data_IF_606774779054
#
_entry.id   IF_606774779054
#
_cell.length_a   1.000
_cell.length_b   1.000
_cell.length_c   1.000
_cell.angle_alpha   90.00
_cell.angle_beta   90.00
_cell.angle_gamma   90.00
#
_symmetry.space_group_name_H-M   'P 1'
#
loop_
_entity.id
_entity.type
_entity.pdbx_description
1 polymer ?
#
# COMPACT_ATOMS: atom_id res chain seq x y z
N UNK A 1 -0.25 -13.37 -4.86
CA UNK A 1 0.21 -14.92 -4.66
C UNK A 1 -1.46 -14.85 -3.65
N UNK A 2 -2.49 -14.90 -4.02
CA UNK A 2 -3.53 -14.88 -2.74
C UNK A 2 -3.78 -15.71 -1.98
N UNK A 3 -2.59 -16.94 -1.68
CA UNK A 3 -2.60 -17.47 -0.50
C UNK A 3 -1.72 -17.01 0.68
N UNK A 4 -0.73 -16.51 -0.05
CA UNK A 4 0.28 -15.45 1.40
C UNK A 4 -0.28 -14.79 2.48
N UNK A 5 -0.94 -13.74 1.41
CA UNK A 5 -2.00 -12.61 2.02
C UNK A 5 -3.24 -13.38 3.38
N UNK A 6 -3.52 -14.56 3.10
CA UNK A 6 -4.26 -15.49 4.35
C UNK A 6 -3.42 -15.85 5.51
N UNK A 7 -2.44 -16.21 4.95
CA UNK A 7 -1.26 -16.84 5.72
C UNK A 7 -0.59 -15.90 6.55
N UNK A 8 -0.51 -14.55 6.16
CA UNK A 8 -0.10 -13.39 7.01
C UNK A 8 -0.67 -12.82 7.97
N UNK A 9 -2.36 -12.99 7.42
CA UNK A 9 -3.35 -12.74 8.39
C UNK A 9 -3.18 -13.70 9.44
N UNK A 10 -3.54 -14.92 9.32
CA UNK A 10 -3.73 -15.88 9.82
C UNK A 10 -1.88 -15.72 11.46
N UNK A 11 -1.37 -15.39 10.88
CA UNK A 11 -0.22 -15.15 11.89
C UNK A 11 -0.18 -14.43 12.84
N UNK A 12 -0.81 -12.89 12.16
CA UNK A 12 -1.16 -11.45 12.80
C UNK A 12 -2.32 -11.87 13.84
N UNK A 13 -3.38 -12.71 13.45
CA UNK A 13 -4.24 -12.94 14.30
C UNK A 13 -3.76 -13.82 15.76
N UNK A 14 -3.12 -14.86 15.07
CA UNK A 14 -2.38 -16.17 16.44
C UNK A 14 -1.60 -14.97 16.98
N UNK A 15 -1.02 -13.53 16.72
CA UNK A 15 -0.37 -12.84 17.69
C UNK A 15 -0.98 -11.50 18.28
N UNK A 16 -2.26 -11.86 18.02
CA UNK A 16 -3.38 -10.78 18.74
C UNK A 16 -3.17 -9.38 17.85
N UNK A 17 -2.49 -9.17 16.52
CA UNK A 17 -2.45 -8.07 15.73
C UNK A 17 -3.15 -8.06 14.61
N UNK A 18 -3.69 -6.65 15.06
CA UNK A 18 -4.84 -6.38 13.50
C UNK A 18 -4.29 -5.37 13.20
N UNK A 19 -4.64 -6.10 11.11
CA UNK A 19 -4.02 -5.28 10.05
C UNK A 19 -5.29 -5.12 9.36
N UNK A 20 -4.81 -3.70 8.28
CA UNK A 20 -5.83 -3.55 6.71
C UNK A 20 -5.58 -3.99 5.65
N UNK A 21 -5.95 -5.07 5.18
CA UNK A 21 -5.39 -5.30 4.23
C UNK A 21 -6.48 -4.83 2.79
N UNK A 22 -5.87 -4.05 1.97
CA UNK A 22 -6.46 -3.22 1.16
C UNK A 22 -6.32 -4.10 -0.24
N UNK A 23 -7.55 -4.72 -1.12
CA UNK A 23 -7.70 -5.51 -2.15
C UNK A 23 -7.77 -4.38 -3.28
N UNK A 24 -7.48 -5.34 -4.73
CA UNK A 24 -7.35 -4.19 -5.73
C UNK A 24 -8.60 -5.43 -6.10
N UNK A 25 -9.65 -4.82 -6.81
CA UNK A 25 -10.69 -5.39 -8.18
C UNK A 25 -10.22 -6.86 -8.49
N UNK A 26 -8.88 -6.39 -9.52
CA UNK A 26 -8.25 -8.00 -10.00
C UNK A 26 -7.79 -8.76 -8.95
N UNK A 27 -7.74 -8.87 -7.37
CA UNK A 27 -7.24 -9.95 -6.79
C UNK A 27 -8.57 -9.80 -5.30
N UNK A 28 -9.16 -8.86 -5.33
CA UNK A 28 -10.82 -8.95 -4.74
C UNK A 28 -11.29 -10.48 -4.75
N UNK A 29 -11.47 -11.05 -3.68
CA UNK A 29 -12.01 -12.77 -3.65
C UNK A 29 -13.06 -12.82 -2.41
N UNK A 30 -14.85 -12.48 -2.56
CA UNK A 30 -15.35 -12.47 -1.31
C UNK A 30 -15.08 -13.57 0.02
N UNK A 31 -14.83 -15.02 -0.60
CA UNK A 31 -14.43 -15.68 0.36
C UNK A 31 -13.25 -15.59 1.16
N UNK A 32 -12.04 -15.21 0.70
CA UNK A 32 -11.24 -14.97 1.83
C UNK A 32 -10.96 -13.33 2.60
N UNK A 33 -12.06 -12.19 1.74
CA UNK A 33 -12.02 -11.22 2.82
C UNK A 33 -13.36 -11.33 3.84
N UNK A 34 -14.15 -12.48 3.79
CA UNK A 34 -14.24 -12.48 4.90
C UNK A 34 -13.91 -13.68 5.92
N UNK A 35 -12.82 -14.53 5.60
CA UNK A 35 -12.00 -15.30 6.48
C UNK A 35 -11.30 -14.02 6.99
N UNK A 36 -10.43 -12.94 6.51
CA UNK A 36 -9.80 -11.97 6.48
C UNK A 36 -10.66 -11.03 7.76
N UNK A 37 -11.84 -10.86 7.76
CA UNK A 37 -12.91 -10.01 8.53
C UNK A 37 -12.86 -11.19 10.17
N UNK A 38 -13.22 -12.14 9.68
CA UNK A 38 -13.64 -12.98 10.87
C UNK A 38 -12.52 -13.26 11.75
N UNK A 39 -11.06 -13.35 11.43
CA UNK A 39 -9.78 -13.14 11.82
C UNK A 39 -9.51 -12.13 12.49
N UNK A 40 -10.99 -10.92 12.65
CA UNK A 40 -10.39 -9.40 13.00
C UNK A 40 -9.69 -8.58 12.50
N UNK A 41 -9.38 -8.51 11.48
CA UNK A 41 -8.84 -7.72 10.41
C UNK A 41 -10.25 -7.27 9.30
N UNK A 42 -9.61 -5.67 9.24
CA UNK A 42 -10.07 -4.54 8.25
C UNK A 42 -9.95 -5.01 6.97
N UNK A 43 -10.81 -4.99 5.82
CA UNK A 43 -10.94 -5.16 4.55
C UNK A 43 -10.67 -3.36 3.89
N UNK A 44 -10.10 -2.86 3.05
CA UNK A 44 -9.73 -1.94 2.46
C UNK A 44 -9.95 -1.93 1.04
N UNK A 45 -10.58 -1.08 0.11
CA UNK A 45 -10.13 -0.61 -1.37
C UNK A 45 -9.05 -0.16 -1.78
N UNK A 46 -8.09 -1.07 -2.86
CA UNK A 46 -6.48 -0.86 -3.42
C UNK A 46 -7.10 -0.13 -4.74
N UNK A 47 -6.94 0.90 -4.36
CA UNK A 47 -8.02 1.70 -6.01
C UNK A 47 -6.57 1.81 -6.75
N UNK A 48 -6.33 1.86 -7.97
CA UNK A 48 -5.84 2.31 -9.76
C UNK A 48 -6.77 3.36 -10.32
N UNK A 49 -7.72 3.45 -10.01
CA UNK A 49 -9.32 4.00 -11.08
C UNK A 49 -8.40 5.24 -11.73
N UNK A 50 -7.50 6.13 -10.76
CA UNK A 50 -6.85 7.24 -11.75
C UNK A 50 -6.01 6.88 -12.85
N UNK A 51 -5.63 5.51 -12.58
CA UNK A 51 -4.48 6.14 -13.44
C UNK A 51 -5.37 4.86 -14.53
N UNK A 52 -5.96 3.97 -14.55
CA UNK A 52 -7.18 2.85 -15.27
C UNK A 52 -8.00 3.96 -16.19
N UNK A 53 -8.16 5.59 -15.63
CA UNK A 53 -8.89 6.47 -16.21
C UNK A 53 -8.04 7.49 -16.96
N UNK A 54 -6.85 6.95 -17.47
CA UNK A 54 -5.35 7.72 -17.82
C UNK A 54 -5.38 9.45 -17.34
N UNK A 55 -5.52 9.20 -16.40
CA UNK A 55 -5.77 10.84 -15.43
C UNK A 55 -7.05 11.49 -15.93
N UNK A 56 -7.99 10.98 -16.35
CA UNK A 56 -9.71 11.95 -16.33
C UNK A 56 -10.42 11.72 -15.27
N UNK A 57 -10.57 12.62 -14.31
CA UNK A 57 -10.55 12.51 -12.85
C UNK A 57 -12.39 12.11 -12.81
N UNK A 58 -13.29 12.67 -13.89
CA UNK A 58 -14.20 12.71 -13.81
C UNK A 58 -14.72 10.77 -13.99
N UNK A 59 -13.98 10.62 -14.78
CA UNK A 59 -14.16 9.07 -15.43
C UNK A 59 -13.18 7.85 -13.81
N UNK A 60 -12.18 8.65 -13.57
CA UNK A 60 -11.94 7.90 -12.26
C UNK A 60 -12.57 7.50 -11.04
N UNK A 61 -13.57 8.75 -11.00
CA UNK A 61 -14.49 8.75 -9.65
C UNK A 61 -16.04 7.90 -9.58
N UNK A 62 -16.27 8.11 -11.07
CA UNK A 62 -17.14 7.41 -11.81
C UNK A 62 -17.00 5.75 -11.70
N UNK A 63 -15.49 5.26 -11.70
CA UNK A 63 -15.42 4.06 -11.68
C UNK A 63 -15.00 3.72 -10.53
N UNK A 64 -14.58 4.84 -9.56
CA UNK A 64 -13.90 4.59 -8.24
C UNK A 64 -15.47 4.22 -7.78
N UNK A 65 -16.56 4.55 -7.96
CA UNK A 65 -17.32 4.62 -7.15
C UNK A 65 -18.16 3.28 -7.74
N UNK A 66 -18.20 2.76 -8.23
CA UNK A 66 -18.45 1.84 -9.36
C UNK A 66 -17.91 0.24 -8.49
N UNK A 67 -16.44 0.40 -8.33
CA UNK A 67 -15.85 -0.74 -7.94
C UNK A 67 -15.99 -0.75 -6.36
N UNK A 68 -15.91 0.42 -5.53
CA UNK A 68 -16.41 0.53 -3.96
C UNK A 68 -17.68 0.04 -3.77
N UNK A 69 -18.94 0.18 -4.80
CA UNK A 69 -19.99 -0.25 -4.39
C UNK A 69 -20.29 -1.95 -4.67
N UNK A 70 -19.37 -2.07 -5.67
CA UNK A 70 -19.07 -3.73 -6.17
C UNK A 70 -18.76 -4.75 -4.71
N UNK A 71 -17.45 -4.03 -3.80
CA UNK A 71 -16.43 -4.54 -3.22
C UNK A 71 -17.47 -4.21 -1.96
N UNK A 72 -18.66 -3.31 -1.45
CA UNK A 72 -19.15 -2.81 -0.22
C UNK A 72 -20.93 -4.45 -0.78
N UNK A 73 -21.23 -4.59 -1.85
CA UNK A 73 -22.14 -6.27 -1.89
C UNK A 73 -21.19 -7.33 -1.72
N UNK A 74 -19.98 -7.10 -1.95
CA UNK A 74 -19.56 -8.53 -1.98
C UNK A 74 -18.73 -9.05 -0.28
N UNK A 75 -18.35 -7.98 0.23
CA UNK A 75 -18.13 -7.54 1.71
C UNK A 75 -18.96 -7.59 2.78
N UNK A 76 -18.67 -8.58 3.88
CA UNK A 76 -20.07 -8.62 4.51
C UNK A 76 -19.81 -7.41 5.98
N UNK A 77 -18.42 -6.56 5.83
CA UNK A 77 -18.13 -5.63 6.87
C UNK A 77 -18.20 -4.20 6.06
N UNK A 78 -18.07 -3.13 6.72
CA UNK A 78 -18.23 -2.14 6.34
C UNK A 78 -16.46 -1.96 6.02
N UNK A 79 -16.50 -1.07 4.41
CA UNK A 79 -15.14 -0.69 3.55
C UNK A 79 -15.40 1.05 3.95
N UNK A 80 -14.35 1.25 4.95
CA UNK A 80 -14.53 2.40 5.21
C UNK A 80 -13.28 3.45 4.93
N UNK A 81 -12.15 2.26 4.82
CA UNK A 81 -10.70 3.33 4.28
C UNK A 81 -10.18 2.52 2.43
N UNK A 82 -9.44 3.55 2.14
CA UNK A 82 -8.61 3.20 0.80
C UNK A 82 -7.49 3.35 0.82
N UNK A 83 -6.75 2.94 0.25
CA UNK A 83 -5.18 2.75 -0.37
C UNK A 83 -5.02 2.90 -1.85
N UNK A 84 -4.37 4.03 -2.40
CA UNK A 84 -3.97 3.66 -3.76
C UNK A 84 -2.72 2.47 -3.82
N UNK A 85 -2.92 1.78 -5.15
CA UNK A 85 -2.19 1.47 -5.89
C UNK A 85 -1.15 1.95 -6.38
N UNK A 86 0.23 2.12 -5.96
CA UNK A 86 1.33 2.71 -6.45
C UNK A 86 1.73 1.93 -7.77
N UNK A 87 1.61 2.67 -9.00
CA UNK A 87 1.86 2.07 -10.78
C UNK A 87 3.08 2.81 -11.13
N UNK A 88 4.82 2.34 -10.82
CA UNK A 88 5.48 3.54 -11.00
C UNK A 88 5.56 3.15 -12.51
N UNK A 89 5.16 2.70 -13.50
CA UNK A 89 5.52 2.83 -14.50
C UNK A 89 4.03 3.69 -15.36
N UNK A 90 3.59 4.24 -14.42
CA UNK A 90 2.49 4.90 -15.12
C UNK A 90 3.13 6.55 -15.17
N UNK A 91 2.68 7.36 -15.72
CA UNK A 91 2.96 8.60 -15.70
C UNK A 91 1.88 9.55 -14.50
N UNK A 92 0.72 9.22 -14.01
CA UNK A 92 -0.39 9.60 -13.13
C UNK A 92 0.13 8.55 -11.52
N UNK A 93 -0.26 9.36 -10.86
CA UNK A 93 -0.05 9.14 -9.77
C UNK A 93 -2.07 8.91 -9.21
N UNK A 94 -2.37 7.95 -8.91
CA UNK A 94 -3.73 7.65 -8.33
C UNK A 94 -4.24 8.18 -7.29
N UNK A 95 -3.24 9.02 -6.58
CA UNK A 95 -3.55 10.19 -5.21
C UNK A 95 -4.56 11.32 -6.11
N UNK A 96 -3.71 11.41 -6.80
CA UNK A 96 -4.73 12.91 -7.65
C UNK A 96 -5.89 13.31 -7.96
N UNK A 97 -6.32 11.84 -7.90
CA UNK A 97 -7.97 12.30 -8.00
C UNK A 97 -8.67 12.23 -6.10
N UNK A 98 -7.92 12.62 -5.39
CA UNK A 98 -8.22 13.28 -4.41
C UNK A 98 -7.63 14.84 -4.38
N UNK A 99 -6.47 15.05 -4.78
CA UNK A 99 -5.92 16.36 -4.67
C UNK A 99 -6.16 16.96 -5.48
N UNK A 100 -7.09 17.14 -7.05
CA UNK A 100 -7.75 18.23 -7.66
C UNK A 100 -8.48 19.37 -7.06
N UNK A 101 -8.50 20.30 -7.19
CA UNK A 101 -9.86 21.22 -6.61
C UNK A 101 -10.79 20.90 -7.02
N UNK A 102 -11.34 20.09 -8.67
CA UNK A 102 -12.82 19.26 -8.51
C UNK A 102 -12.66 18.11 -7.94
N UNK A 103 -11.91 17.70 -7.25
CA UNK A 103 -12.13 16.10 -6.47
C UNK A 103 -13.16 16.28 -4.98
N UNK A 104 -14.45 15.28 -5.65
CA UNK A 104 -14.99 15.05 -4.40
C UNK A 104 -14.49 14.90 -2.96
N UNK A 105 -14.28 15.22 -1.89
CA UNK A 105 -14.12 14.45 -0.27
C UNK A 105 -14.41 13.28 0.22
N UNK A 106 -13.54 12.19 0.88
CA UNK A 106 -13.82 11.16 1.50
C UNK A 106 -15.04 10.53 1.64
N UNK A 107 -15.95 11.96 2.64
CA UNK A 107 -17.35 11.74 2.92
C UNK A 107 -18.19 11.66 1.53
N UNK A 108 -17.79 11.87 0.29
CA UNK A 108 -19.09 11.92 -0.78
C UNK A 108 -19.11 9.91 -0.96
N UNK A 109 -18.13 9.71 -0.25
CA UNK A 109 -18.40 7.89 -0.39
C UNK A 109 -18.63 7.51 0.60
N UNK A 110 -18.74 7.90 1.98
CA UNK A 110 -18.77 7.46 3.28
C UNK A 110 -17.28 6.78 3.54
N UNK A 111 -16.35 7.41 3.17
CA UNK A 111 -15.12 6.53 3.46
C UNK A 111 -14.13 8.05 4.68
N UNK A 112 -13.53 6.90 6.02
CA UNK A 112 -12.62 7.51 7.07
C UNK A 112 -11.83 8.02 6.17
N UNK A 113 -11.35 7.79 5.02
CA UNK A 113 -9.88 8.68 4.56
C UNK A 113 -8.94 7.46 3.50
N UNK A 114 -7.95 7.89 3.19
CA UNK A 114 -6.89 7.27 2.44
C UNK A 114 -5.64 7.22 2.91
N UNK A 115 -5.28 5.51 2.76
CA UNK A 115 -3.98 5.47 3.78
C UNK A 115 -2.62 6.68 3.60
N UNK A 116 -2.44 6.85 2.79
CA UNK A 116 -1.31 8.25 2.32
C UNK A 116 -1.57 9.42 2.86
N UNK A 117 -3.03 9.98 2.72
CA UNK A 117 -3.13 11.33 2.54
C UNK A 117 -3.98 11.50 3.87
N UNK A 118 -4.42 10.65 4.47
CA UNK A 118 -5.11 11.17 5.76
C UNK A 118 -4.50 10.81 7.05
N UNK A 119 -3.03 10.05 7.36
CA UNK A 119 -2.87 9.54 8.77
C UNK A 119 -1.57 10.87 8.70
N UNK A 120 -1.91 10.81 10.12
CA UNK A 120 -0.89 11.98 10.62
C UNK A 120 0.87 11.32 10.85
N UNK A 121 1.42 11.54 9.42
CA UNK A 121 2.75 11.27 9.26
C UNK A 121 3.54 12.11 9.62
N UNK A 122 3.00 13.03 10.89
CA UNK A 122 4.07 14.27 11.78
C UNK A 122 4.29 13.43 13.40
N UNK A 123 3.51 12.76 13.19
CA UNK A 123 3.42 11.78 14.85
C UNK A 123 3.26 9.96 14.80
N UNK A 124 3.23 9.57 13.23
CA UNK A 124 3.07 8.27 12.69
C UNK A 124 4.51 7.97 11.83
N UNK A 125 5.40 7.14 12.39
CA UNK A 125 6.56 6.76 11.58
C UNK A 125 6.36 5.62 10.47
N UNK A 126 6.48 5.99 8.94
CA UNK A 126 5.98 4.86 7.95
C UNK A 126 7.25 4.39 7.70
N UNK A 127 7.11 3.26 7.15
CA UNK A 127 7.76 1.82 6.68
C UNK A 127 7.10 1.16 5.84
N UNK A 128 8.07 0.55 4.50
CA UNK A 128 7.56 0.37 3.91
C UNK A 128 8.60 -0.99 3.44
N UNK A 129 8.12 -1.98 2.64
CA UNK A 129 9.12 -3.22 2.22
C UNK A 129 9.35 -3.04 1.08
N UNK A 130 8.78 -1.82 0.04
CA UNK A 130 9.28 -1.54 -0.92
C UNK A 130 11.10 -1.33 -1.26
N UNK A 131 11.15 -2.46 -2.09
CA UNK A 131 12.57 -2.30 -2.51
C UNK A 131 13.28 -3.29 -1.82
N UNK A 132 12.68 -4.44 -0.97
CA UNK A 132 13.15 -5.43 0.33
C UNK A 132 13.82 -4.69 1.41
N UNK A 133 13.54 -3.33 1.59
CA UNK A 133 14.58 -2.94 2.44
C UNK A 133 13.17 -1.87 2.96
N UNK A 134 13.33 -1.32 4.60
CA UNK A 134 12.52 -0.35 5.03
C UNK A 134 13.15 0.84 5.19
N UNK A 135 13.94 1.57 4.47
CA UNK A 135 14.91 2.53 4.15
C UNK A 135 14.15 3.15 3.16
N UNK A 136 13.73 4.47 3.57
CA UNK A 136 13.27 5.71 2.42
C UNK A 136 14.84 5.68 1.45
N UNK A 137 14.13 6.06 0.36
CA UNK A 137 15.06 5.80 -0.94
C UNK A 137 14.71 5.80 -2.05
N UNK A 138 15.62 6.07 -3.32
CA UNK A 138 14.82 5.54 -4.31
C UNK A 138 14.25 4.83 -5.24
N UNK A 139 13.76 4.06 -4.51
CA UNK A 139 12.98 2.53 -4.92
C UNK A 139 11.37 2.92 -4.60
N UNK A 140 11.25 3.86 -3.72
CA UNK A 140 9.66 4.15 -3.52
C UNK A 140 8.99 5.26 -3.82
N UNK A 141 9.30 5.10 -4.99
CA UNK A 141 8.85 6.69 -6.79
C UNK A 141 7.78 6.82 -6.06
N UNK A 142 6.42 6.05 -5.80
CA UNK A 142 5.25 6.15 -6.10
C UNK A 142 4.73 5.37 -4.28
N UNK A 143 5.71 5.34 -3.25
CA UNK A 143 5.70 4.05 -2.28
C UNK A 143 5.61 5.47 -0.82
N UNK A 144 5.18 6.98 -0.88
CA UNK A 144 5.70 7.72 -0.02
C UNK A 144 4.35 8.63 1.14
N UNK A 145 4.55 8.79 2.21
CA UNK A 145 3.64 9.78 2.62
C UNK A 145 3.71 11.04 2.39
N UNK A 146 2.53 11.96 1.88
CA UNK A 146 2.20 13.32 1.79
C UNK A 146 2.83 14.05 2.94
N UNK A 147 3.32 14.50 3.40
CA UNK A 147 4.01 15.78 4.43
C UNK A 147 4.70 15.81 4.88
N UNK A 148 5.15 16.59 5.75
CA UNK A 148 6.70 16.91 6.23
C UNK A 148 7.21 16.05 7.07
N UNK A 149 6.27 14.99 7.40
CA UNK A 149 7.48 14.23 8.52
C UNK A 149 8.93 13.89 8.62
N UNK A 150 9.61 13.88 9.65
CA UNK A 150 11.21 13.37 9.30
C UNK A 150 11.20 12.29 10.18
N UNK A 151 11.49 10.83 9.32
CA UNK A 151 11.93 9.77 9.54
C UNK A 151 12.77 9.73 10.36
N UNK A 152 13.14 9.90 11.78
CA UNK A 152 13.99 9.82 12.62
C UNK A 152 14.52 8.41 12.98
N UNK A 153 14.53 6.99 12.20
CA UNK A 153 15.06 6.19 12.19
C UNK A 153 15.05 5.62 10.71
N UNK A 154 16.06 5.05 10.18
CA UNK A 154 15.93 4.29 8.82
C UNK A 154 16.67 2.90 8.89
N UNK A 155 15.58 1.75 9.33
CA UNK A 155 16.16 0.26 9.87
C UNK A 155 16.18 -0.09 7.92
N UNK A 156 17.25 -0.59 7.86
CA UNK A 156 17.17 -1.49 6.19
C UNK A 156 16.58 -2.80 6.41
N UNK A 157 16.97 -3.59 7.03
CA UNK A 157 16.62 -4.75 7.40
C UNK A 157 15.10 -5.02 8.55
N UNK A 158 14.53 -6.40 7.92
CA UNK A 158 13.47 -6.71 9.13
C UNK A 158 13.79 -6.63 10.20
N UNK A 159 14.89 -7.39 11.11
CA UNK A 159 15.58 -7.62 12.06
C UNK A 159 16.24 -5.87 12.84
N UNK A 160 16.49 -5.18 11.71
CA UNK A 160 16.69 -3.97 12.62
C UNK A 160 15.01 -3.47 12.73
N UNK A 161 14.24 -3.55 12.14
CA UNK A 161 13.36 -2.88 12.22
C UNK A 161 12.19 -3.39 13.60
N UNK A 162 12.36 -4.77 13.57
CA UNK A 162 12.03 -5.73 14.73
C UNK A 162 12.86 -4.76 16.09
N UNK A 163 14.08 -4.85 15.85
CA UNK A 163 14.65 -4.03 17.28
C UNK A 163 14.25 -3.27 17.53
N UNK A 164 14.10 -1.98 16.66
CA UNK A 164 13.37 -0.83 17.12
C UNK A 164 12.18 -0.67 17.81
N UNK A 165 11.13 -1.78 17.52
CA UNK A 165 9.47 -1.92 18.08
C UNK A 165 10.26 -2.72 19.84
N UNK A 166 10.90 -3.92 19.45
CA UNK A 166 11.63 -4.00 20.93
C UNK A 166 12.05 -3.34 21.96
N UNK A 167 13.35 -2.23 21.21
CA UNK A 167 13.21 -1.25 21.89
C UNK A 167 12.42 0.07 22.44
N UNK A 168 11.10 -0.12 21.43
CA UNK A 168 10.02 1.03 21.70
C UNK A 168 10.87 2.31 21.32
N UNK A 169 11.75 2.21 20.42
CA UNK A 169 12.58 3.37 19.61
C UNK A 169 11.19 4.22 19.45
N UNK A 170 10.32 3.86 18.79
CA UNK A 170 9.13 4.64 18.46
C UNK A 170 7.71 4.76 18.98
N UNK A 171 6.78 5.29 18.95
CA UNK A 171 5.78 5.03 19.55
C UNK A 171 4.70 4.97 18.91
N UNK A 172 4.74 5.38 17.71
CA UNK A 172 3.88 5.31 17.10
C UNK A 172 4.43 4.74 15.03
N UNK A 173 4.05 3.57 14.59
CA UNK A 173 4.31 3.02 13.18
C UNK A 173 3.84 2.86 12.58
N UNK A 174 3.31 3.52 10.94
CA UNK A 174 2.47 2.84 10.23
C UNK A 174 3.52 1.93 9.05
N UNK A 175 3.34 0.22 9.20
CA UNK A 175 3.86 -0.98 8.21
C UNK A 175 3.23 -1.31 7.37
N UNK A 176 3.46 -0.71 6.17
CA UNK A 176 3.61 -1.68 4.80
C UNK A 176 3.60 -2.65 4.03
N UNK A 177 3.37 -3.62 4.76
CA UNK A 177 3.89 -5.50 4.24
C UNK A 177 2.96 -5.84 2.54
N UNK A 178 4.00 -6.12 1.88
CA UNK A 178 3.52 -6.57 0.61
C UNK A 178 3.74 -8.35 0.68
N UNK A 179 2.77 -8.88 0.77
CA UNK A 179 2.22 -10.21 1.38
C UNK A 179 3.22 -11.06 -0.09
N UNK A 180 2.95 -10.83 -1.12
CA UNK A 180 3.73 -11.58 -2.30
C UNK A 180 5.49 -11.59 -1.75
N UNK A 181 5.96 -10.58 -0.77
CA UNK A 181 7.34 -10.73 -0.68
C UNK A 181 7.88 -11.57 0.86
N UNK A 182 6.29 -11.96 1.05
CA UNK A 182 7.03 -12.76 2.79
C UNK A 182 6.70 -13.95 2.24
N UNK A 183 7.70 -14.65 2.09
CA UNK A 183 7.84 -16.31 1.96
C UNK A 183 7.72 -17.28 2.93
N UNK A 184 7.14 -18.24 2.77
CA UNK A 184 7.04 -19.75 4.01
C UNK A 184 7.96 -20.64 3.45
N UNK A 185 8.75 -20.81 2.81
CA UNK A 185 9.66 -21.55 1.68
C UNK A 185 10.59 -21.36 1.27
N UNK A 186 12.09 -21.70 1.75
CA UNK A 186 13.11 -21.07 0.95
C UNK A 186 13.23 -21.04 -1.12
N UNK A 187 12.39 -21.90 -1.30
CA UNK A 187 12.14 -21.61 -2.65
C UNK A 187 11.34 -20.47 -3.36
N UNK A 188 10.55 -19.91 -2.73
CA UNK A 188 9.37 -19.01 -2.57
C UNK A 188 10.00 -18.00 -2.50
N UNK A 189 11.12 -17.81 -1.22
CA UNK A 189 11.68 -16.73 -1.39
C UNK A 189 12.68 -16.51 -2.54
N UNK A 190 13.07 -17.07 -2.90
CA UNK A 190 13.89 -17.26 -4.13
C UNK A 190 13.49 -16.80 -5.41
N UNK A 191 12.21 -16.81 -5.70
CA UNK A 191 11.66 -16.51 -6.29
C UNK A 191 11.00 -14.79 -6.09
N UNK A 192 10.79 -14.93 -5.13
CA UNK A 192 10.58 -13.49 -4.59
C UNK A 192 11.32 -12.93 -4.79
N UNK A 193 12.57 -12.85 -4.61
CA UNK A 193 14.08 -12.50 -4.41
C UNK A 193 14.28 -12.15 -5.83
N UNK A 194 14.27 -12.62 -6.81
CA UNK A 194 14.51 -12.69 -8.15
C UNK A 194 13.39 -11.95 -8.95
N UNK A 195 11.95 -11.78 -8.41
CA UNK A 195 11.11 -10.88 -9.28
C UNK A 195 10.98 -9.48 -8.91
N UNK A 196 11.34 -9.20 -7.42
CA UNK A 196 11.69 -7.64 -7.39
C UNK A 196 13.04 -7.62 -7.30
N UNK A 197 13.83 -8.14 -7.56
CA UNK A 197 15.42 -7.77 -8.07
C UNK A 197 14.53 -7.22 -9.81
N UNK A 198 14.57 -8.03 -10.30
CA UNK A 198 14.07 -7.23 -11.55
C UNK A 198 13.35 -6.23 -11.83
N UNK A 199 12.67 -5.63 -10.89
CA UNK A 199 11.56 -4.69 -11.10
C UNK A 199 12.84 -3.54 -10.40
N UNK A 200 13.51 -3.80 -9.33
CA UNK A 200 14.38 -2.73 -8.51
C UNK A 200 15.34 -2.25 -9.60
N UNK A 201 15.79 -3.02 -10.37
CA UNK A 201 16.43 -2.86 -11.53
C UNK A 201 15.97 -2.07 -12.60
N UNK A 202 14.54 -2.06 -13.23
CA UNK A 202 13.88 -1.36 -13.53
C UNK A 202 13.70 0.36 -13.31
N UNK A 203 13.22 0.05 -12.10
CA UNK A 203 13.09 1.43 -11.24
C UNK A 203 14.40 1.97 -11.51
N UNK A 204 15.76 1.45 -10.88
CA UNK A 204 16.58 2.30 -10.80
C UNK A 204 17.07 3.07 -12.25
N UNK A 205 16.95 2.25 -13.28
CA UNK A 205 17.31 2.56 -14.76
C UNK A 205 16.15 3.83 -15.02
N UNK A 206 15.21 3.49 -14.86
CA UNK A 206 14.06 5.10 -14.48
C UNK A 206 14.72 6.20 -14.23
N UNK A 207 15.20 6.33 -12.70
CA UNK A 207 15.53 7.29 -11.81
C UNK A 207 16.56 7.58 -12.24
N UNK A 208 17.64 7.18 -13.14
CA UNK A 208 18.33 7.72 -13.59
C UNK A 208 18.04 8.25 -15.30
N UNK A 209 17.33 8.14 -15.66
CA UNK A 209 17.07 8.29 -16.97
C UNK A 209 16.13 9.49 -16.35
N UNK A 210 16.01 9.88 -15.28
CA UNK A 210 14.83 11.04 -14.99
C UNK A 210 15.73 12.23 -14.63
N UNK A 211 16.90 11.65 -13.87
CA UNK A 211 17.70 12.45 -13.35
C UNK A 211 18.92 13.08 -14.52
N UNK A 212 18.67 12.52 -15.28
CA UNK A 212 19.46 13.33 -16.95
C UNK A 212 18.44 14.59 -17.81
N UNK A 213 17.17 14.12 -17.47
CA UNK A 213 16.44 15.12 -18.18
C UNK A 213 15.97 16.46 -17.11
N UNK A 214 16.65 16.80 -16.13
CA UNK A 214 16.61 17.51 -15.00
C UNK A 214 17.88 18.75 -15.25
N UNK A 215 18.61 18.50 -16.25
CA UNK A 215 20.18 19.12 -16.38
C UNK A 215 19.94 19.70 -17.89
N UNK A 216 18.90 19.81 -18.25
CA UNK A 216 18.29 20.32 -20.08
C UNK A 216 17.61 21.46 -20.08
#
# INVERSE_FOLDING_TARGET
MPARALRMAELEADHGVRSTYYYRTSTFEPERTRVLADLGHEVGYHYEDYVRATGDLQAAHERFATNLRQFRRAHPAPIETVCMHGNPLSPHDNREMWTDNAAPDFDAYDLLGEAYLSMAFDDVAYFSDTGRTWQDGALKIKDHTMGEGEKRVNPDTTAELAALFRERAVDRACVVAHPERWADSLPELLLARSTDGAVNVVKRGMALLHYGAAES
#
